data_IF_852116805288
#
_entry.id   IF_852116805288
#
_cell.length_a   1.000
_cell.length_b   1.000
_cell.length_c   1.000
_cell.angle_alpha   90.00
_cell.angle_beta   90.00
_cell.angle_gamma   90.00
#
_symmetry.space_group_name_H-M   'P 1'
#
loop_
_entity.id
_entity.type
_entity.pdbx_description
1 polymer ?
#
# COMPACT_ATOMS: atom_id res chain seq x y z
N UNK A 1 9.19 -0.42 -12.51
CA UNK A 1 8.60 0.53 -12.46
C UNK A 1 8.61 2.05 -12.40
N UNK A 2 8.42 2.89 -13.43
CA UNK A 2 8.88 3.92 -12.94
C UNK A 2 7.56 4.98 -13.09
N UNK A 3 7.10 4.48 -11.63
CA UNK A 3 6.03 5.85 -11.14
C UNK A 3 6.60 6.38 -10.07
N UNK A 4 5.68 7.56 -9.79
CA UNK A 4 5.98 8.39 -9.17
C UNK A 4 6.12 8.02 -7.58
N UNK A 5 6.99 7.87 -6.85
CA UNK A 5 6.99 7.12 -5.76
C UNK A 5 6.65 8.37 -4.60
N UNK A 6 5.89 7.91 -3.70
CA UNK A 6 5.63 8.79 -2.21
C UNK A 6 5.91 7.85 -1.47
N UNK A 7 6.92 8.71 -0.37
CA UNK A 7 7.33 8.06 0.85
C UNK A 7 6.54 8.53 1.84
N UNK A 8 5.49 7.37 2.78
CA UNK A 8 4.72 7.32 3.92
C UNK A 8 5.52 6.50 5.15
N UNK A 9 5.72 7.33 6.21
CA UNK A 9 6.30 6.80 7.36
C UNK A 9 4.62 6.17 8.06
N UNK A 10 4.83 5.04 8.78
CA UNK A 10 3.47 4.28 9.56
C UNK A 10 4.17 3.09 10.38
N UNK A 11 3.08 2.68 11.08
CA UNK A 11 3.52 1.99 12.37
C UNK A 11 2.35 0.76 11.42
N UNK A 12 2.70 -0.47 11.35
CA UNK A 12 1.90 -1.47 11.63
C UNK A 12 0.93 -1.94 12.65
N UNK A 13 -0.03 -1.52 12.11
CA UNK A 13 -1.45 -2.46 13.12
C UNK A 13 -1.78 -3.51 13.05
N UNK A 14 -1.54 -4.12 11.60
CA UNK A 14 -2.22 -5.89 11.70
C UNK A 14 -1.47 -6.50 10.66
N UNK A 15 -0.47 -7.61 10.83
CA UNK A 15 -0.53 -8.69 9.94
C UNK A 15 -1.28 -9.98 10.09
N UNK A 16 -1.60 -10.37 9.18
CA UNK A 16 -2.28 -11.87 9.11
C UNK A 16 -1.60 -12.59 8.12
N UNK A 17 -1.25 -13.61 8.58
CA UNK A 17 -0.91 -14.66 7.38
C UNK A 17 -2.20 -14.96 6.20
N UNK A 18 -2.10 -15.02 5.21
CA UNK A 18 -3.27 -14.97 4.25
C UNK A 18 -2.82 -16.11 2.96
N UNK A 19 -1.67 -16.86 3.00
CA UNK A 19 -1.76 -17.69 1.95
C UNK A 19 -0.05 -18.45 2.26
N UNK A 20 -0.04 -19.44 1.34
CA UNK A 20 1.16 -19.77 1.37
C UNK A 20 1.47 -19.66 -0.65
N UNK A 21 2.80 -19.01 -0.80
CA UNK A 21 2.44 -18.95 -2.60
C UNK A 21 3.98 -20.52 -2.64
N UNK A 22 3.64 -21.17 -3.53
CA UNK A 22 4.32 -22.49 -3.73
C UNK A 22 5.17 -21.76 -4.95
N UNK A 23 6.45 -21.81 -4.62
CA UNK A 23 7.55 -21.76 -5.68
C UNK A 23 7.55 -23.10 -5.69
N UNK A 24 9.00 -24.01 -7.31
CA UNK A 24 9.90 -24.53 -6.99
C UNK A 24 10.34 -24.88 -5.74
N UNK A 25 10.29 -25.84 -4.63
CA UNK A 25 10.90 -26.18 -3.91
C UNK A 25 10.81 -25.14 -2.98
N UNK A 26 9.68 -24.15 -2.78
CA UNK A 26 9.86 -23.31 -1.80
C UNK A 26 8.60 -23.23 -1.43
N UNK A 27 8.03 -23.09 0.27
CA UNK A 27 6.90 -22.24 0.67
C UNK A 27 6.79 -20.64 1.06
N UNK A 28 6.71 -19.98 0.10
CA UNK A 28 6.58 -18.70 0.56
C UNK A 28 5.50 -18.02 1.57
N UNK A 29 5.30 -17.85 3.07
CA UNK A 29 4.38 -16.68 3.59
C UNK A 29 4.14 -15.21 3.26
N UNK A 30 2.43 -15.62 2.40
CA UNK A 30 2.10 -14.51 2.37
C UNK A 30 1.27 -13.64 3.50
N UNK A 31 2.10 -12.59 3.59
CA UNK A 31 0.78 -11.52 4.93
C UNK A 31 0.17 -10.89 4.05
N UNK A 32 -1.23 -10.72 4.54
CA UNK A 32 -1.76 -8.92 4.63
C UNK A 32 -1.10 -8.52 5.88
N UNK A 33 -0.54 -6.90 5.21
CA UNK A 33 0.12 -5.67 6.37
C UNK A 33 -0.82 -4.56 6.56
N UNK A 34 -1.72 -4.37 7.62
CA UNK A 34 -1.98 -2.82 7.73
C UNK A 34 -1.32 -1.84 8.24
N UNK A 35 -1.26 -1.11 7.41
CA UNK A 35 -0.56 0.01 8.18
C UNK A 35 -1.04 1.75 8.23
N UNK A 36 -0.99 1.78 9.39
CA UNK A 36 -1.55 3.37 9.88
C UNK A 36 -0.58 4.24 9.62
N UNK A 37 -0.65 5.16 8.49
CA UNK A 37 0.05 6.05 8.13
C UNK A 37 0.28 6.98 9.72
N UNK A 38 1.32 7.09 9.99
CA UNK A 38 1.63 8.72 11.01
C UNK A 38 1.12 9.88 10.28
N UNK A 39 1.72 11.13 11.41
CA UNK A 39 0.80 12.20 10.83
C UNK A 39 1.68 12.88 9.74
N UNK A 40 0.99 12.53 8.44
CA UNK A 40 1.72 13.35 7.32
C UNK A 40 1.73 15.14 7.04
N UNK A 41 2.52 15.25 6.79
CA UNK A 41 2.74 16.91 5.87
C UNK A 41 1.21 17.15 5.08
N UNK A 42 0.95 18.61 4.67
CA UNK A 42 -0.13 18.62 4.67
C UNK A 42 0.28 18.18 2.72
N UNK A 43 1.14 18.79 2.10
CA UNK A 43 1.66 18.59 0.75
C UNK A 43 1.49 17.01 0.88
N UNK A 44 1.77 16.43 1.73
CA UNK A 44 1.74 14.95 1.04
C UNK A 44 0.61 14.65 1.74
N UNK A 45 -0.46 15.00 2.19
CA UNK A 45 -1.80 14.59 2.72
C UNK A 45 -2.77 15.13 1.06
N UNK A 46 -2.28 16.46 0.41
CA UNK A 46 -2.60 16.88 -0.72
C UNK A 46 -2.38 15.97 -2.28
N UNK A 47 -0.70 15.25 -1.86
CA UNK A 47 -1.06 14.47 -3.03
C UNK A 47 -1.18 12.75 -3.41
N UNK A 48 -1.29 12.75 -1.84
CA UNK A 48 -2.15 11.24 -1.60
C UNK A 48 -3.36 11.41 -1.91
N UNK A 49 -4.10 12.27 -1.80
CA UNK A 49 -5.97 12.84 -1.69
C UNK A 49 -5.88 12.63 -3.68
N UNK A 50 -4.89 13.59 -4.50
CA UNK A 50 -4.74 13.61 -5.54
C UNK A 50 -4.86 12.43 -6.19
N UNK A 51 -3.84 11.57 -5.91
CA UNK A 51 -3.32 10.24 -6.44
C UNK A 51 -5.10 8.96 -6.27
N UNK A 52 -5.43 9.12 -5.16
CA UNK A 52 -6.63 8.52 -4.78
C UNK A 52 -8.05 9.11 -6.20
N UNK A 53 -8.17 10.35 -5.86
CA UNK A 53 -9.04 10.68 -6.92
C UNK A 53 -9.08 10.25 -8.00
N UNK A 54 -7.85 10.42 -8.84
CA UNK A 54 -7.18 10.40 -10.06
C UNK A 54 -7.35 8.59 -10.43
N UNK A 55 -7.29 7.52 -9.25
CA UNK A 55 -7.31 5.97 -9.44
C UNK A 55 -9.08 6.06 -9.38
N UNK A 56 -9.59 6.45 -8.48
CA UNK A 56 -10.81 6.29 -8.51
C UNK A 56 -11.61 6.66 -10.26
N UNK A 57 -11.15 7.87 -10.67
CA UNK A 57 -11.62 8.35 -11.74
C UNK A 57 -11.34 7.31 -12.77
N UNK A 58 -9.99 6.86 -13.30
CA UNK A 58 -9.37 6.00 -14.05
C UNK A 58 -10.42 4.47 -13.37
N UNK A 59 -11.11 4.33 -12.97
CA UNK A 59 -12.14 3.47 -12.42
C UNK A 59 -13.68 3.41 -12.99
N UNK A 60 -13.63 4.80 -13.74
CA UNK A 60 -15.19 4.85 -14.35
C UNK A 60 -16.39 3.77 -14.38
N UNK A 61 -17.51 3.96 -14.63
CA UNK A 61 -18.74 3.32 -14.16
C UNK A 61 -18.69 1.28 -14.04
#
# INVERSE_FOLDING_TARGET
YRGNKVVLKGTVVRSTLVGMKKKEGEFIPVYEIAVAFDEMSDITKEKLTALIKSLEDEKGP
#
